data_IF_667234703232
#
_entry.id   IF_667234703232
#
_cell.length_a   1.000
_cell.length_b   1.000
_cell.length_c   1.000
_cell.angle_alpha   90.00
_cell.angle_beta   90.00
_cell.angle_gamma   90.00
#
_symmetry.space_group_name_H-M   'P 1'
#
loop_
_entity.id
_entity.type
_entity.pdbx_description
1 polymer ?
#
# COMPACT_ATOMS: atom_id res chain seq x y z
N UNK A 1 -43.28 -21.33 -48.41
CA UNK A 1 -42.35 -20.39 -48.96
C UNK A 1 -41.62 -20.48 -47.08
N UNK A 2 -40.64 -19.44 -46.72
CA UNK A 2 -39.33 -20.29 -45.86
C UNK A 2 -40.18 -19.98 -44.21
N UNK A 3 -39.62 -21.24 -43.84
CA UNK A 3 -39.33 -20.79 -41.88
C UNK A 3 -38.33 -19.96 -42.24
N UNK A 4 -38.24 -19.29 -40.67
CA UNK A 4 -37.05 -19.06 -40.01
C UNK A 4 -37.07 -18.37 -38.34
N UNK A 5 -36.67 -19.06 -37.89
CA UNK A 5 -36.55 -19.53 -36.64
C UNK A 5 -35.37 -18.74 -35.87
N UNK A 6 -35.52 -18.17 -34.56
CA UNK A 6 -34.37 -17.54 -33.68
C UNK A 6 -33.92 -16.82 -34.05
N UNK A 7 -33.83 -15.45 -32.97
CA UNK A 7 -32.50 -15.06 -32.67
C UNK A 7 -32.62 -14.17 -31.24
N UNK A 8 -33.08 -15.05 -30.11
CA UNK A 8 -32.68 -14.88 -28.69
C UNK A 8 -31.62 -15.71 -28.31
N UNK A 9 -30.77 -14.05 -28.46
CA UNK A 9 -29.43 -14.63 -27.90
C UNK A 9 -28.40 -13.45 -28.89
N UNK A 10 -28.45 -12.08 -27.87
CA UNK A 10 -27.00 -11.41 -27.81
C UNK A 10 -27.40 -9.80 -27.50
N UNK A 11 -27.71 -9.97 -25.64
CA UNK A 11 -27.72 -9.24 -25.23
C UNK A 11 -27.12 -8.79 -23.67
N UNK A 12 -26.38 -10.21 -23.68
CA UNK A 12 -25.60 -10.62 -22.54
C UNK A 12 -24.18 -10.54 -23.22
N UNK A 13 -23.48 -9.04 -22.62
CA UNK A 13 -21.97 -9.46 -22.91
C UNK A 13 -21.62 -7.82 -23.46
N UNK A 14 -22.18 -6.82 -23.13
CA UNK A 14 -21.26 -5.81 -23.50
C UNK A 14 -21.97 -4.59 -22.62
N UNK A 15 -21.78 -4.55 -21.37
CA UNK A 15 -21.52 -3.22 -20.42
C UNK A 15 -21.02 -3.24 -19.54
N UNK A 16 -19.77 -4.55 -19.35
CA UNK A 16 -18.99 -4.38 -18.02
C UNK A 16 -17.64 -4.48 -17.87
N UNK A 17 -17.04 -3.43 -18.21
CA UNK A 17 -15.79 -3.50 -18.33
C UNK A 17 -15.81 -1.76 -17.99
N UNK A 18 -16.08 -1.18 -16.97
CA UNK A 18 -15.14 0.15 -16.68
C UNK A 18 -13.95 -0.63 -16.17
N UNK A 19 -13.04 -0.22 -17.36
CA UNK A 19 -11.49 -0.61 -16.90
C UNK A 19 -11.62 0.51 -15.89
N UNK A 20 -11.31 0.56 -14.60
CA UNK A 20 -10.78 1.37 -13.73
C UNK A 20 -9.47 2.08 -14.52
N UNK A 21 -9.66 2.96 -14.59
CA UNK A 21 -7.91 3.71 -15.24
C UNK A 21 -7.41 3.94 -13.89
N UNK A 22 -6.27 2.74 -13.42
CA UNK A 22 -5.71 2.90 -12.58
C UNK A 22 -4.76 4.14 -12.50
N UNK A 23 -5.32 5.21 -11.81
CA UNK A 23 -4.05 5.94 -11.37
C UNK A 23 -3.07 5.38 -11.19
N UNK A 24 -1.70 5.93 -12.25
CA UNK A 24 -0.47 5.45 -12.36
C UNK A 24 0.24 6.43 -11.13
N UNK A 25 -0.11 5.88 -10.17
CA UNK A 25 1.05 6.98 -8.98
C UNK A 25 2.31 6.12 -8.28
N UNK A 26 3.47 7.42 -7.48
CA UNK A 26 4.42 6.19 -6.89
C UNK A 26 4.27 5.63 -6.22
N UNK A 27 2.75 5.38 -5.57
CA UNK A 27 2.07 4.20 -4.80
C UNK A 27 1.59 3.27 -5.21
N UNK A 28 2.54 2.11 -5.23
CA UNK A 28 2.00 1.36 -6.30
C UNK A 28 2.56 -0.14 -5.65
N UNK A 29 2.00 -1.57 -6.55
CA UNK A 29 2.26 -2.91 -5.99
C UNK A 29 3.98 -2.94 -6.10
N UNK A 30 4.50 -2.61 -6.84
CA UNK A 30 6.55 -2.32 -6.89
C UNK A 30 6.64 -1.81 -5.35
N UNK A 31 6.42 -1.09 -4.76
CA UNK A 31 6.27 0.24 -3.96
C UNK A 31 5.90 -0.52 -2.35
N UNK A 32 4.30 -0.74 -2.48
CA UNK A 32 4.19 -1.99 -1.12
C UNK A 32 5.14 -3.34 -1.45
N UNK A 33 4.82 -3.79 -2.01
CA UNK A 33 5.77 -4.95 -1.80
C UNK A 33 7.47 -4.90 -1.16
N UNK A 34 7.95 -3.66 -1.96
CA UNK A 34 9.04 -3.09 -0.95
C UNK A 34 9.20 -2.58 0.25
N UNK A 35 8.13 -2.39 0.41
CA UNK A 35 8.14 -1.64 1.71
C UNK A 35 7.14 -3.01 2.65
N UNK A 36 6.84 -3.94 2.55
CA UNK A 36 6.78 -5.30 2.65
C UNK A 36 7.70 -6.15 3.27
N UNK A 37 8.80 -5.67 2.52
CA UNK A 37 9.82 -7.01 2.78
C UNK A 37 10.85 -5.62 3.85
N UNK A 38 10.78 -4.26 3.52
CA UNK A 38 11.38 -3.85 4.83
C UNK A 38 11.27 -4.19 6.17
N UNK A 39 9.24 -3.53 6.40
CA UNK A 39 8.57 -4.42 7.43
C UNK A 39 9.16 -5.55 8.10
N UNK A 40 9.10 -6.28 7.28
CA UNK A 40 9.55 -8.01 7.87
C UNK A 40 10.90 -7.66 8.16
N UNK A 41 11.53 -6.97 7.66
CA UNK A 41 13.46 -6.71 8.33
C UNK A 41 13.37 -6.14 9.44
N UNK A 42 12.43 -5.17 9.69
CA UNK A 42 12.48 -4.26 11.07
C UNK A 42 11.98 -5.21 11.90
N UNK A 43 10.82 -5.63 12.03
CA UNK A 43 10.40 -6.95 12.29
C UNK A 43 11.04 -7.81 12.83
N UNK A 44 12.10 -8.51 12.36
CA UNK A 44 13.11 -9.58 12.45
C UNK A 44 13.92 -9.07 13.72
N UNK A 45 14.22 -8.27 13.65
CA UNK A 45 15.49 -7.52 14.55
C UNK A 45 14.99 -6.33 15.67
N UNK A 46 13.37 -7.05 15.78
CA UNK A 46 12.84 -5.99 17.10
C UNK A 46 13.07 -6.69 18.46
N UNK A 47 13.52 -6.06 19.28
CA UNK A 47 14.20 -6.61 20.38
C UNK A 47 12.46 -6.73 21.41
N UNK A 48 11.72 -6.43 21.03
CA UNK A 48 10.18 -6.16 21.65
C UNK A 48 9.61 -7.82 21.83
N UNK A 49 9.86 -8.05 22.75
CA UNK A 49 9.05 -9.76 23.06
C UNK A 49 7.99 -9.80 22.91
N UNK A 50 6.94 -9.18 22.57
CA UNK A 50 5.74 -8.81 21.57
C UNK A 50 6.15 -9.12 20.26
N UNK A 51 6.03 -8.57 20.04
CA UNK A 51 6.67 -8.69 18.32
C UNK A 51 7.54 -10.37 17.75
N UNK A 52 8.11 -10.57 18.74
CA UNK A 52 8.95 -11.99 18.17
C UNK A 52 8.06 -13.25 17.71
N UNK A 53 8.72 -13.06 16.51
CA UNK A 53 8.01 -14.14 15.13
C UNK A 53 7.23 -13.29 14.65
N UNK A 54 6.39 -11.90 14.58
CA UNK A 54 5.65 -11.32 13.63
C UNK A 54 6.67 -11.19 12.30
N UNK A 55 5.96 -11.10 11.37
CA UNK A 55 6.32 -10.69 10.04
C UNK A 55 4.70 -9.81 9.33
N UNK A 56 5.50 -9.41 8.05
CA UNK A 56 4.13 -8.77 7.45
C UNK A 56 4.20 -9.42 6.02
N UNK A 57 2.83 -10.00 5.99
CA UNK A 57 1.97 -10.53 4.62
C UNK A 57 1.44 -9.77 3.43
N UNK A 58 1.86 -8.42 3.57
CA UNK A 58 1.36 -7.30 2.55
C UNK A 58 1.17 -5.93 3.43
N UNK A 59 1.14 -4.74 2.02
CA UNK A 59 0.58 -3.87 2.65
C UNK A 59 -0.06 -3.45 1.55
N UNK A 60 -1.26 -2.93 1.70
CA UNK A 60 -2.23 -2.56 0.34
C UNK A 60 -1.82 -1.10 -0.37
N UNK A 61 -1.71 -1.58 -1.56
CA UNK A 61 -1.62 -0.96 -2.38
C UNK A 61 -3.18 0.37 -2.92
N UNK A 62 -4.18 0.07 -2.21
CA UNK A 62 -5.10 0.78 -2.36
C UNK A 62 -6.19 1.60 -1.74
N UNK A 63 -5.09 2.40 -1.39
CA UNK A 63 -5.89 3.66 -0.62
C UNK A 63 -7.02 4.54 -1.11
N UNK A 64 -7.43 5.40 -0.82
CA UNK A 64 -8.86 5.84 -1.60
C UNK A 64 -8.23 7.09 -2.61
N UNK A 65 -8.70 7.00 -3.80
CA UNK A 65 -8.30 7.45 -4.69
C UNK A 65 -7.90 9.22 -4.57
N UNK A 66 -9.03 9.88 -3.38
CA UNK A 66 -8.31 11.58 -3.03
C UNK A 66 -7.23 11.08 -2.60
N UNK A 67 -6.44 10.14 -1.72
CA UNK A 67 -5.09 10.27 -0.98
C UNK A 67 -3.76 9.85 -2.03
N UNK A 68 -4.06 9.40 -3.44
CA UNK A 68 -3.34 9.23 -4.24
C UNK A 68 -2.70 10.32 -4.89
N UNK A 69 -3.61 11.76 -4.74
CA UNK A 69 -3.82 13.16 -4.94
C UNK A 69 -2.25 13.58 -5.10
N UNK A 70 -1.37 14.04 -5.83
CA UNK A 70 -0.40 14.90 -5.56
C UNK A 70 -0.57 15.98 -4.40
N UNK A 71 -1.66 16.99 -4.22
CA UNK A 71 -2.22 17.87 -3.52
C UNK A 71 -2.55 17.17 -2.29
N UNK A 72 -3.35 15.92 -1.90
CA UNK A 72 -3.48 15.32 -0.90
C UNK A 72 -1.74 15.37 -0.41
N UNK A 73 -0.86 14.65 -0.79
CA UNK A 73 0.24 13.97 -0.61
C UNK A 73 0.91 14.96 0.23
N UNK A 74 0.85 16.48 -0.48
CA UNK A 74 1.60 17.58 -0.35
C UNK A 74 1.15 18.25 0.71
N UNK A 75 -0.53 18.58 0.95
CA UNK A 75 -1.13 18.74 1.90
C UNK A 75 -0.99 18.29 3.21
N UNK A 76 -1.25 16.88 3.64
CA UNK A 76 -1.48 15.96 4.50
C UNK A 76 0.22 15.19 4.58
N UNK A 77 0.64 15.04 3.63
CA UNK A 77 2.31 14.96 4.19
C UNK A 77 1.99 13.27 4.45
N UNK A 78 0.64 12.54 4.55
CA UNK A 78 0.77 11.00 4.54
C UNK A 78 -0.57 10.19 3.86
N UNK A 79 -0.17 9.16 3.65
CA UNK A 79 -1.28 7.59 2.93
C UNK A 79 -1.56 7.39 4.15
N UNK A 80 -2.88 7.02 4.35
CA UNK A 80 -3.68 6.43 5.33
C UNK A 80 -4.22 4.77 4.52
N UNK A 81 -3.41 3.31 4.93
CA UNK A 81 -3.82 2.53 4.36
C UNK A 81 -3.87 0.86 5.13
N UNK A 82 -3.77 -0.03 5.03
CA UNK A 82 -3.68 -1.27 5.67
C UNK A 82 -2.37 -1.81 5.56
N UNK A 83 -2.21 -2.88 6.36
CA UNK A 83 -1.04 -4.02 6.87
C UNK A 83 -1.52 -5.07 7.26
N UNK A 84 -0.88 -6.25 6.60
CA UNK A 84 -1.25 -7.54 7.56
C UNK A 84 0.11 -8.12 8.26
N UNK A 85 0.33 -7.72 9.45
CA UNK A 85 1.33 -8.03 9.97
C UNK A 85 0.53 -8.92 11.09
N UNK A 86 1.83 -10.07 11.82
CA UNK A 86 1.47 -11.03 13.09
C UNK A 86 2.17 -12.43 12.58
N UNK A 87 1.76 -13.10 13.60
CA UNK A 87 2.44 -14.75 13.55
C UNK A 87 2.27 -15.53 12.24
N UNK A 88 0.50 -15.17 12.68
CA UNK A 88 0.00 -16.21 11.17
C UNK A 88 0.01 -15.01 9.98
N UNK A 89 0.26 -13.79 10.52
CA UNK A 89 0.42 -13.15 8.64
C UNK A 89 -1.11 -12.22 8.72
N UNK A 90 -2.22 -12.36 9.39
CA UNK A 90 -3.76 -12.34 8.92
C UNK A 90 -4.12 -10.99 9.97
N UNK A 91 -3.57 -10.46 10.68
CA UNK A 91 -4.05 -9.35 11.69
C UNK A 91 -3.66 -8.17 10.59
N UNK A 92 -5.10 -7.16 10.35
CA UNK A 92 -5.13 -6.19 10.26
C UNK A 92 -4.47 -4.90 10.85
N UNK A 93 -3.86 -3.98 10.62
CA UNK A 93 -3.70 -3.17 10.97
C UNK A 93 -3.37 -1.71 9.99
N UNK A 94 -4.06 -0.50 10.89
CA UNK A 94 -4.30 0.63 10.28
C UNK A 94 -2.64 1.03 9.76
N UNK A 95 -2.34 1.34 8.77
CA UNK A 95 -1.00 1.64 8.53
C UNK A 95 -0.91 3.43 7.84
N UNK A 96 -0.07 3.94 8.97
CA UNK A 96 -0.29 5.56 8.32
C UNK A 96 1.32 5.99 7.79
N UNK A 97 1.28 6.00 6.58
CA UNK A 97 2.74 6.55 6.05
C UNK A 97 2.76 7.89 5.81
N UNK A 98 3.76 8.28 6.57
CA UNK A 98 4.20 9.92 6.85
C UNK A 98 5.39 10.10 5.07
N UNK A 99 5.40 11.22 4.92
CA UNK A 99 6.10 11.29 3.26
C UNK A 99 7.11 12.42 4.21
N UNK A 100 8.26 11.80 4.05
CA UNK A 100 9.54 13.22 4.39
C UNK A 100 9.79 13.80 3.10
N UNK A 101 11.05 14.57 3.20
CA UNK A 101 11.02 15.80 2.18
C UNK A 101 11.50 15.21 0.94
N UNK A 102 12.48 13.85 1.05
CA UNK A 102 12.53 13.38 -0.73
C UNK A 102 11.20 12.71 -0.99
N UNK A 103 10.54 11.55 -0.20
CA UNK A 103 9.23 11.22 -0.63
C UNK A 103 8.37 12.30 -0.96
N UNK A 104 8.32 12.93 -0.51
CA UNK A 104 7.10 14.29 -0.87
C UNK A 104 8.16 14.86 -2.17
N UNK A 105 9.00 14.66 -2.65
CA UNK A 105 9.22 15.48 -4.01
C UNK A 105 9.56 14.60 -4.86
N UNK A 106 9.71 13.21 -4.48
CA UNK A 106 9.71 12.23 -5.66
C UNK A 106 8.00 11.98 -5.94
N UNK A 107 7.90 11.53 -5.08
CA UNK A 107 6.05 11.55 -5.44
C UNK A 107 5.69 12.94 -6.44
N UNK A 108 6.07 14.01 -6.19
CA UNK A 108 5.16 15.61 -7.20
C UNK A 108 5.85 15.12 -8.53
N UNK A 109 6.88 14.34 -8.55
CA UNK A 109 7.59 13.81 -10.05
C UNK A 109 7.41 13.09 -10.71
N UNK A 110 6.28 12.22 -10.45
CA UNK A 110 6.09 10.71 -10.00
C UNK A 110 7.44 9.81 -10.71
N UNK A 111 8.07 10.21 -9.45
CA UNK A 111 9.10 8.94 -9.64
C UNK A 111 8.70 8.42 -8.54
N UNK A 112 9.35 6.87 -8.76
CA UNK A 112 9.73 5.49 -7.99
C UNK A 112 10.13 6.52 -6.25
N UNK A 113 9.44 5.48 -5.03
CA UNK A 113 9.35 5.92 -3.95
C UNK A 113 10.49 4.93 -3.00
N UNK A 114 11.36 3.60 -3.80
CA UNK A 114 11.75 2.61 -2.94
C UNK A 114 12.91 3.35 -2.47
N UNK A 115 13.58 3.91 -3.33
CA UNK A 115 14.91 4.65 -2.20
C UNK A 115 14.49 5.90 -1.37
N UNK A 116 13.51 6.14 -0.71
CA UNK A 116 12.97 7.06 0.53
C UNK A 116 12.38 5.90 1.79
N UNK A 117 12.12 4.84 1.49
CA UNK A 117 12.49 3.65 2.62
C UNK A 117 13.60 3.43 3.14
N UNK A 118 14.04 3.78 4.34
CA UNK A 118 14.83 3.81 4.88
C UNK A 118 15.95 2.73 4.80
N UNK A 119 17.25 2.64 4.81
CA UNK A 119 17.46 1.26 4.36
C UNK A 119 18.10 0.17 5.66
N UNK A 120 17.96 -1.22 5.23
CA UNK A 120 18.21 -1.86 7.35
C UNK A 120 18.92 -1.40 7.78
N UNK A 121 19.87 -1.15 7.37
CA UNK A 121 21.41 -0.38 8.76
C UNK A 121 21.03 1.02 9.12
N UNK A 122 19.55 1.64 9.17
CA UNK A 122 19.78 3.06 9.60
C UNK A 122 19.57 3.14 10.92
N UNK A 123 20.35 4.01 11.63
CA UNK A 123 20.13 4.10 13.14
C UNK A 123 18.58 4.59 13.35
N UNK A 124 17.81 5.19 12.34
CA UNK A 124 16.42 5.87 12.19
C UNK A 124 14.77 5.03 12.81
N UNK A 125 14.90 5.17 14.08
CA UNK A 125 13.75 4.37 14.04
C UNK A 125 12.13 5.02 13.05
N UNK A 126 12.08 4.23 11.79
CA UNK A 126 10.97 5.26 11.03
C UNK A 126 9.71 3.74 10.63
N UNK A 127 9.52 2.80 12.00
CA UNK A 127 8.49 2.30 12.27
C UNK A 127 8.01 2.13 13.55
N UNK A 128 6.92 2.38 13.78
CA UNK A 128 6.31 2.46 15.27
C UNK A 128 5.43 1.37 15.30
N UNK A 129 5.02 0.45 15.99
CA UNK A 129 3.76 -0.57 16.30
C UNK A 129 3.18 -0.86 17.47
N UNK A 130 1.34 -0.03 17.45
CA UNK A 130 0.71 -0.26 18.39
C UNK A 130 0.34 -1.27 17.99
N UNK A 131 0.64 -2.98 18.83
CA UNK A 131 -0.31 -3.91 18.85
C UNK A 131 -2.00 -3.91 19.86
N UNK A 132 -1.67 -3.12 20.60
CA UNK A 132 -3.01 -3.33 20.97
C UNK A 132 -4.05 -2.21 20.80
N UNK A 133 -3.89 -1.12 19.63
CA UNK A 133 -4.54 -0.38 18.37
C UNK A 133 -4.26 -0.73 17.22
N UNK A 134 -3.84 -1.84 16.93
CA UNK A 134 -3.82 -2.35 15.49
C UNK A 134 -3.60 -1.12 14.63
N UNK A 135 -2.43 -1.02 14.82
CA UNK A 135 -1.78 0.49 13.96
C UNK A 135 -0.16 0.35 14.00
N UNK A 136 0.35 0.73 12.46
CA UNK A 136 1.52 0.72 12.32
C UNK A 136 1.65 2.31 11.69
N UNK A 137 2.98 3.11 12.53
CA UNK A 137 3.50 4.17 11.82
C UNK A 137 4.46 4.06 10.96
N UNK A 138 4.45 4.57 9.72
CA UNK A 138 6.02 4.60 8.83
C UNK A 138 6.15 5.58 8.69
N UNK A 139 7.68 6.18 8.20
CA UNK A 139 8.33 7.38 8.67
C UNK A 139 9.28 6.97 6.99
N UNK A 140 8.69 7.57 5.82
CA UNK A 140 9.57 7.71 4.60
C UNK A 140 10.87 9.18 4.75
N UNK A 141 11.85 8.53 4.21
CA UNK A 141 12.69 10.27 3.99
C UNK A 141 12.15 11.29 2.97
#
# INVERSE_FOLDING_TARGET
MHIFESDYRTSLGLNMIKTKQTIKTPFNEEFCTQLEYQICKELEKSDDQELRGFWCDGVSCLPTEIQLTKKHVNDNRKIETKAWIGKDGQDVYLTIIYFGKKALKRYAKDKDLTDSIPPLNSEQEWIEIDIENKSIELRLS
#
